data_IF_292691178610
#
_entry.id   IF_292691178610
#
_cell.length_a   1.000
_cell.length_b   1.000
_cell.length_c   1.000
_cell.angle_alpha   90.00
_cell.angle_beta   90.00
_cell.angle_gamma   90.00
#
_symmetry.space_group_name_H-M   'P 1'
#
loop_
_entity.id
_entity.type
_entity.pdbx_description
1 polymer ?
#
# COMPACT_ATOMS: atom_id res chain seq x y z
N UNK A 1 -18.33 4.17 -22.36
CA UNK A 1 -16.77 4.97 -23.04
C UNK A 1 -17.07 6.06 -22.25
N UNK A 2 -15.89 6.09 -22.02
CA UNK A 2 -15.27 7.48 -20.94
C UNK A 2 -15.64 8.49 -23.05
N UNK A 3 -16.39 9.56 -21.80
CA UNK A 3 -16.59 11.18 -22.01
C UNK A 3 -15.33 12.65 -21.63
N UNK A 4 -15.33 13.19 -22.82
CA UNK A 4 -14.25 14.49 -22.17
C UNK A 4 -15.50 15.35 -21.61
N UNK A 5 -15.03 15.70 -20.41
CA UNK A 5 -15.56 16.80 -19.75
C UNK A 5 -15.92 18.02 -20.37
N UNK A 6 -16.85 18.70 -20.17
CA UNK A 6 -17.32 20.26 -21.02
C UNK A 6 -16.55 21.11 -20.00
N UNK A 7 -15.58 21.09 -19.57
CA UNK A 7 -14.77 22.67 -18.74
C UNK A 7 -13.79 22.13 -18.52
N UNK A 8 -13.31 21.24 -18.71
CA UNK A 8 -11.58 20.99 -18.85
C UNK A 8 -11.16 19.80 -19.95
N UNK A 9 -11.87 19.31 -20.73
CA UNK A 9 -11.61 18.65 -22.28
C UNK A 9 -10.88 17.61 -21.70
N UNK A 10 -10.48 17.24 -20.44
CA UNK A 10 -10.10 15.87 -20.17
C UNK A 10 -11.25 14.69 -20.14
N UNK A 11 -11.09 13.74 -20.93
CA UNK A 11 -11.53 12.20 -20.47
C UNK A 11 -11.90 11.80 -19.56
N UNK A 12 -12.68 12.18 -18.26
CA UNK A 12 -13.13 11.97 -17.41
C UNK A 12 -14.14 11.22 -16.82
N UNK A 13 -15.19 11.25 -18.07
CA UNK A 13 -16.59 10.65 -17.30
C UNK A 13 -17.17 9.44 -17.71
N UNK A 14 -17.47 8.54 -17.01
CA UNK A 14 -17.68 7.72 -17.47
C UNK A 14 -19.50 7.49 -17.54
N UNK A 15 -20.55 8.49 -16.95
CA UNK A 15 -21.49 8.36 -17.14
C UNK A 15 -21.93 9.12 -18.15
N UNK A 16 -23.04 9.13 -19.26
CA UNK A 16 -24.15 9.88 -19.69
C UNK A 16 -24.18 11.31 -19.37
N UNK A 17 -24.56 11.08 -17.76
CA UNK A 17 -25.14 12.31 -17.46
C UNK A 17 -24.82 12.72 -15.97
N UNK A 18 -24.72 13.80 -14.97
CA UNK A 18 -24.34 14.31 -13.69
C UNK A 18 -23.31 13.52 -12.89
N UNK A 19 -22.63 12.88 -13.96
CA UNK A 19 -20.78 12.67 -13.69
C UNK A 19 -20.38 13.55 -12.99
N UNK A 20 -18.98 13.67 -12.08
CA UNK A 20 -18.32 14.84 -11.60
C UNK A 20 -16.73 14.57 -12.25
N UNK A 21 -16.83 15.32 -12.85
CA UNK A 21 -15.38 15.13 -13.50
C UNK A 21 -14.42 15.34 -12.07
N UNK A 22 -13.03 14.53 -12.43
CA UNK A 22 -12.64 14.28 -11.18
C UNK A 22 -11.34 15.41 -11.17
N UNK A 23 -10.82 15.87 -12.33
CA UNK A 23 -10.03 16.77 -12.77
C UNK A 23 -10.18 18.34 -12.15
N UNK A 24 -11.57 18.54 -12.30
CA UNK A 24 -11.74 20.20 -12.48
C UNK A 24 -12.85 19.96 -11.75
N UNK A 25 -13.88 19.47 -11.29
CA UNK A 25 -14.97 19.17 -9.95
C UNK A 25 -16.26 19.59 -10.96
N UNK A 26 -16.38 20.21 -11.83
CA UNK A 26 -17.88 20.04 -12.92
C UNK A 26 -18.39 18.90 -13.15
N UNK A 27 -19.71 18.96 -12.12
CA UNK A 27 -20.93 17.95 -12.58
C UNK A 27 -21.62 18.38 -13.95
N UNK A 28 -21.54 17.12 -14.63
CA UNK A 28 -22.04 17.18 -16.03
C UNK A 28 -23.28 16.99 -16.17
N UNK A 29 -24.04 18.82 -16.14
CA UNK A 29 -25.41 19.02 -16.02
C UNK A 29 -25.83 18.92 -17.35
N UNK A 30 -27.06 18.21 -17.62
CA UNK A 30 -27.69 18.21 -18.90
C UNK A 30 -28.33 19.92 -19.72
N UNK A 31 -28.38 20.52 -18.65
CA UNK A 31 -29.04 21.93 -18.54
C UNK A 31 -28.05 22.73 -19.46
N UNK A 32 -26.49 22.52 -19.29
CA UNK A 32 -25.54 22.90 -19.73
C UNK A 32 -24.92 22.45 -21.14
N UNK A 33 -25.87 21.75 -21.74
CA UNK A 33 -25.15 20.65 -22.86
C UNK A 33 -25.46 22.32 -24.18
N UNK A 34 -26.72 22.35 -24.27
CA UNK A 34 -27.50 23.18 -25.19
C UNK A 34 -27.32 24.85 -24.91
N UNK A 35 -27.18 25.20 -23.19
CA UNK A 35 -27.24 26.46 -22.79
C UNK A 35 -25.63 26.55 -22.32
N UNK A 36 -24.63 26.60 -22.66
CA UNK A 36 -23.90 26.67 -21.26
C UNK A 36 -23.07 28.40 -21.04
N UNK A 37 -24.33 29.28 -21.10
CA UNK A 37 -24.52 30.15 -20.34
C UNK A 37 -25.36 30.19 -19.28
N UNK A 38 -25.86 29.61 -19.16
CA UNK A 38 -27.02 29.20 -18.11
C UNK A 38 -26.53 28.59 -16.49
N UNK A 39 -27.29 29.13 -15.75
CA UNK A 39 -26.66 28.88 -14.22
C UNK A 39 -27.00 27.42 -13.91
N UNK A 40 -26.15 26.65 -13.61
CA UNK A 40 -26.17 25.22 -13.23
C UNK A 40 -26.56 25.43 -11.85
N UNK A 41 -27.56 24.79 -11.10
CA UNK A 41 -27.49 24.50 -9.51
C UNK A 41 -26.91 23.56 -9.06
N UNK A 42 -26.59 22.37 -9.84
CA UNK A 42 -25.17 21.73 -9.61
C UNK A 42 -24.22 21.75 -9.36
N UNK A 43 -23.32 22.66 -9.73
CA UNK A 43 -22.58 23.26 -9.49
C UNK A 43 -22.45 24.40 -9.60
N UNK A 44 -23.12 24.96 -8.33
CA UNK A 44 -22.43 26.02 -7.45
C UNK A 44 -23.01 27.37 -8.25
N UNK A 45 -24.55 27.45 -8.94
CA UNK A 45 -24.74 28.70 -9.82
C UNK A 45 -24.31 29.02 -10.07
N UNK A 46 -22.95 28.43 -10.86
CA UNK A 46 -22.03 28.99 -11.91
C UNK A 46 -22.57 28.17 -13.79
N UNK A 47 -22.26 28.88 -14.46
CA UNK A 47 -22.69 28.89 -15.94
C UNK A 47 -21.27 27.99 -16.43
N UNK A 48 -21.47 26.88 -17.42
CA UNK A 48 -20.20 26.37 -17.91
C UNK A 48 -18.88 27.39 -18.40
N UNK A 49 -19.39 28.30 -19.17
CA UNK A 49 -18.22 29.30 -19.45
C UNK A 49 -17.41 29.88 -18.18
N UNK A 50 -18.03 30.29 -17.39
CA UNK A 50 -17.67 30.78 -16.27
C UNK A 50 -16.80 29.71 -15.37
N UNK A 51 -16.88 28.19 -15.43
CA UNK A 51 -16.69 26.99 -15.37
C UNK A 51 -15.22 26.56 -16.36
N UNK A 52 -15.06 27.00 -16.94
CA UNK A 52 -14.53 26.78 -18.17
C UNK A 52 -12.92 28.06 -18.19
N UNK A 53 -13.54 29.12 -17.96
CA UNK A 53 -12.91 30.33 -17.13
C UNK A 53 -11.99 29.94 -15.41
N UNK A 54 -12.79 29.82 -14.99
CA UNK A 54 -11.91 29.26 -13.70
C UNK A 54 -11.01 28.34 -13.58
N UNK A 55 -11.04 27.36 -14.34
CA UNK A 55 -10.54 26.03 -14.49
C UNK A 55 -9.00 26.63 -15.25
N UNK A 56 -9.10 27.34 -16.37
CA UNK A 56 -7.99 27.98 -16.25
C UNK A 56 -7.46 28.96 -15.85
N UNK A 57 -7.68 29.29 -15.11
CA UNK A 57 -7.37 30.48 -13.96
C UNK A 57 -6.75 29.90 -12.76
N UNK A 58 -7.52 28.75 -12.01
CA UNK A 58 -7.32 27.91 -11.00
C UNK A 58 -7.01 26.53 -11.17
N UNK A 59 -7.65 26.11 -11.80
CA UNK A 59 -7.28 24.47 -12.20
C UNK A 59 -9.13 23.94 -11.13
N UNK A 60 -9.88 24.49 -11.09
CA UNK A 60 -10.86 23.95 -10.61
C UNK A 60 -12.15 25.09 -11.37
N UNK A 61 -13.47 24.19 -11.53
CA UNK A 61 -14.87 24.44 -11.97
C UNK A 61 -14.87 25.69 -11.22
N UNK A 62 -14.66 25.92 -9.45
CA UNK A 62 -15.16 26.74 -8.65
C UNK A 62 -14.23 27.32 -7.73
N UNK A 63 -14.00 27.99 -7.04
CA UNK A 63 -13.14 28.02 -5.78
C UNK A 63 -13.08 26.87 -4.69
N UNK A 64 -14.86 26.43 -4.48
CA UNK A 64 -15.23 25.55 -3.40
C UNK A 64 -14.54 23.99 -4.27
N UNK A 65 -14.49 23.61 -5.28
CA UNK A 65 -14.11 22.49 -5.69
C UNK A 65 -12.62 22.71 -5.57
N UNK A 66 -11.91 23.80 -5.68
CA UNK A 66 -10.62 23.81 -5.36
C UNK A 66 -10.63 23.75 -4.34
N UNK A 67 -10.63 24.32 -2.88
CA UNK A 67 -10.72 24.15 -1.63
C UNK A 67 -10.87 22.47 -1.45
N UNK A 68 -11.74 22.04 -1.93
CA UNK A 68 -12.46 20.59 -1.52
C UNK A 68 -10.70 19.68 -2.01
N UNK A 69 -10.30 19.83 -3.37
CA UNK A 69 -9.04 19.13 -3.85
C UNK A 69 -8.15 19.16 -3.24
N UNK A 70 -7.63 20.42 -2.90
CA UNK A 70 -6.45 21.18 -1.75
C UNK A 70 -6.63 19.97 -0.49
N UNK A 71 -7.75 19.97 -0.03
CA UNK A 71 -8.24 18.83 1.19
C UNK A 71 -7.91 17.43 1.09
N UNK A 72 -8.55 16.91 0.20
CA UNK A 72 -8.18 15.56 -0.32
C UNK A 72 -6.92 15.50 -0.25
N UNK A 73 -6.19 16.27 -1.25
CA UNK A 73 -4.46 16.35 -1.39
C UNK A 73 -4.00 15.96 -0.19
N UNK A 74 -4.06 17.03 1.11
CA UNK A 74 -3.53 17.29 1.81
C UNK A 74 -3.81 16.20 2.90
N UNK A 75 -4.54 15.34 3.18
CA UNK A 75 -5.49 13.84 3.68
C UNK A 75 -5.00 13.08 3.12
N UNK A 76 -4.28 12.86 1.63
CA UNK A 76 -4.01 11.72 0.73
C UNK A 76 -2.48 11.47 1.09
N UNK A 77 -1.61 12.95 1.22
CA UNK A 77 -0.45 13.19 1.51
C UNK A 77 0.12 12.89 2.96
N UNK A 78 -0.84 12.75 4.08
CA UNK A 78 -0.64 12.29 5.46
C UNK A 78 -1.08 10.90 5.97
N UNK A 79 -1.91 10.23 4.88
CA UNK A 79 -2.40 8.75 4.43
C UNK A 79 -1.43 8.39 3.84
N UNK A 80 -0.46 8.90 2.66
CA UNK A 80 0.68 8.03 2.33
C UNK A 80 1.97 8.17 3.36
N UNK A 81 1.82 9.20 4.36
CA UNK A 81 2.94 8.89 5.36
C UNK A 81 2.74 7.80 6.48
N UNK A 82 1.72 7.86 7.06
CA UNK A 82 1.40 6.91 8.40
C UNK A 82 1.29 5.65 7.01
N UNK A 83 1.11 5.49 5.75
CA UNK A 83 1.16 3.83 5.31
C UNK A 83 2.57 3.35 5.26
N UNK A 84 3.46 4.65 5.01
CA UNK A 84 5.16 4.13 4.98
C UNK A 84 5.82 3.96 6.48
N UNK A 85 5.35 4.64 7.37
CA UNK A 85 5.19 4.39 8.62
C UNK A 85 5.37 2.90 9.06
N UNK A 86 4.00 3.03 8.69
CA UNK A 86 3.38 1.04 8.99
C UNK A 86 4.09 0.56 8.01
N UNK A 87 4.41 0.55 6.36
CA UNK A 87 5.02 -0.51 6.17
C UNK A 87 6.27 -0.34 6.62
N UNK A 88 6.96 0.41 7.18
CA UNK A 88 8.36 0.55 7.49
C UNK A 88 8.42 -0.69 8.97
N UNK A 89 7.68 -0.16 9.70
CA UNK A 89 7.00 -1.00 11.34
C UNK A 89 7.02 -2.52 11.22
N UNK A 90 5.91 -3.02 9.85
CA UNK A 90 5.65 -4.36 9.41
C UNK A 90 7.32 -5.37 8.97
N UNK A 91 8.04 -4.18 8.16
CA UNK A 91 9.20 -4.39 8.22
C UNK A 91 10.16 -5.46 9.09
N UNK A 92 10.17 -4.06 9.87
CA UNK A 92 11.29 -4.36 10.99
C UNK A 92 11.01 -5.38 12.19
N UNK A 93 9.53 -5.50 12.25
CA UNK A 93 8.83 -6.71 12.96
C UNK A 93 9.22 -8.07 11.94
N UNK A 94 8.68 -8.20 10.82
CA UNK A 94 9.50 -9.10 10.08
C UNK A 94 11.15 -9.82 10.17
N UNK A 95 11.63 -8.51 10.00
CA UNK A 95 13.60 -8.80 10.18
C UNK A 95 13.65 -9.59 11.46
N UNK A 96 13.25 -8.59 12.96
CA UNK A 96 13.23 -10.03 14.23
C UNK A 96 13.33 -10.85 14.29
N UNK A 97 11.83 -11.21 13.63
CA UNK A 97 11.37 -12.62 13.34
C UNK A 97 12.26 -13.81 13.05
N UNK A 98 12.74 -13.34 11.78
CA UNK A 98 13.29 -14.27 10.58
C UNK A 98 14.68 -14.32 11.50
N UNK A 99 15.58 -13.02 12.30
CA UNK A 99 16.88 -12.87 13.31
C UNK A 99 16.28 -14.42 14.01
N UNK A 100 15.27 -14.51 14.77
CA UNK A 100 14.93 -15.56 16.17
C UNK A 100 14.83 -16.66 14.99
N UNK A 101 14.14 -17.31 14.61
CA UNK A 101 14.59 -17.71 13.47
C UNK A 101 15.27 -18.90 13.32
N UNK A 102 16.02 -18.06 13.03
CA UNK A 102 17.79 -18.04 12.13
C UNK A 102 18.34 -18.60 13.73
N UNK A 103 18.48 -17.72 14.77
CA UNK A 103 18.67 -18.30 16.34
C UNK A 103 18.71 -19.54 16.42
N UNK A 104 17.30 -19.99 16.53
CA UNK A 104 16.70 -21.23 16.93
C UNK A 104 17.36 -22.50 15.83
N UNK A 105 17.59 -22.45 14.73
CA UNK A 105 17.73 -23.13 13.64
C UNK A 105 19.49 -23.74 13.79
N UNK A 106 19.84 -22.58 14.51
CA UNK A 106 21.51 -22.37 14.48
C UNK A 106 22.03 -23.32 15.82
N UNK A 107 20.56 -22.77 16.89
CA UNK A 107 20.62 -23.78 18.46
C UNK A 107 20.16 -24.79 18.16
N UNK A 108 19.25 -25.29 17.48
CA UNK A 108 18.80 -26.65 17.18
C UNK A 108 19.84 -27.74 16.69
N UNK A 109 20.52 -27.38 14.83
CA UNK A 109 21.71 -27.44 14.53
C UNK A 109 22.99 -27.82 15.63
N UNK A 110 23.32 -26.87 16.79
CA UNK A 110 24.64 -27.59 17.22
C UNK A 110 23.87 -28.50 18.32
N UNK A 111 22.70 -28.55 18.87
CA UNK A 111 22.11 -29.57 20.03
C UNK A 111 22.26 -31.13 19.22
N UNK A 112 22.06 -30.76 17.81
CA UNK A 112 22.19 -32.53 17.29
C UNK A 112 23.62 -32.89 16.88
N UNK A 113 24.54 -32.08 16.60
CA UNK A 113 25.94 -31.91 16.63
C UNK A 113 26.57 -32.29 17.88
N UNK A 114 25.95 -32.10 19.33
CA UNK A 114 26.56 -32.53 20.42
C UNK A 114 26.06 -33.88 20.78
N UNK A 115 24.78 -34.27 20.19
CA UNK A 115 23.96 -35.39 20.59
C UNK A 115 24.78 -36.47 19.75
N UNK A 116 25.24 -35.97 18.71
CA UNK A 116 25.98 -37.00 17.52
C UNK A 116 27.23 -37.71 18.47
N UNK A 117 28.28 -36.45 18.75
CA UNK A 117 29.36 -36.48 19.44
C UNK A 117 29.03 -37.04 20.93
N UNK A 118 28.44 -37.28 21.41
CA UNK A 118 27.83 -37.92 22.67
C UNK A 118 27.79 -39.60 22.30
N UNK A 119 26.49 -39.43 21.47
CA UNK A 119 26.45 -41.31 20.80
C UNK A 119 28.26 -42.03 20.57
N UNK A 120 28.85 -41.46 19.61
CA UNK A 120 29.81 -41.83 19.42
C UNK A 120 30.46 -41.67 20.17
N UNK A 121 31.01 -41.13 21.46
CA UNK A 121 31.98 -41.22 22.38
C UNK A 121 31.61 -42.12 23.48
N UNK A 122 30.03 -42.62 23.64
CA UNK A 122 29.35 -43.87 24.10
C UNK A 122 29.72 -45.30 23.65
N UNK A 123 29.46 -44.98 22.51
CA UNK A 123 29.93 -45.94 21.38
C UNK A 123 31.48 -46.65 21.29
N UNK A 124 32.33 -46.06 21.40
CA UNK A 124 33.84 -46.10 21.87
C UNK A 124 33.82 -46.25 23.38
N UNK A 125 33.32 -45.96 23.80
CA UNK A 125 33.35 -46.39 25.46
C UNK A 125 32.92 -47.84 25.58
N UNK A 126 32.13 -48.19 25.32
CA UNK A 126 31.43 -49.43 24.72
C UNK A 126 31.95 -50.23 24.29
N UNK A 127 32.90 -50.09 23.17
CA UNK A 127 33.96 -50.75 22.06
C UNK A 127 35.04 -51.20 23.35
N UNK A 128 35.49 -50.03 23.69
CA UNK A 128 36.89 -50.12 24.77
C UNK A 128 36.60 -51.43 25.73
N UNK A 129 35.33 -51.02 26.43
CA UNK A 129 34.90 -52.02 27.37
C UNK A 129 35.04 -53.36 27.10
N UNK A 130 33.86 -53.91 26.16
CA UNK A 130 34.02 -55.20 25.21
C UNK A 130 35.63 -55.46 25.23
N UNK A 131 36.72 -54.69 24.77
CA UNK A 131 37.64 -55.29 24.85
C UNK A 131 38.63 -55.60 25.84
N UNK A 132 38.55 -54.78 27.11
CA UNK A 132 39.12 -55.58 27.85
C UNK A 132 38.68 -56.12 28.24
N UNK A 133 37.05 -56.97 28.27
CA UNK A 133 36.64 -57.88 28.34
C UNK A 133 37.36 -59.49 28.32
N UNK A 134 37.10 -58.68 26.86
CA UNK A 134 37.82 -60.20 25.65
C UNK A 134 39.45 -60.38 26.09
N UNK A 135 40.09 -59.19 26.73
CA UNK A 135 41.46 -59.88 26.68
C UNK A 135 42.11 -60.55 28.55
N UNK A 136 40.70 -60.20 29.60
CA UNK A 136 40.84 -60.53 30.62
C UNK A 136 40.56 -62.30 30.60
N UNK A 137 39.95 -62.47 29.33
CA UNK A 137 39.45 -64.21 29.07
C UNK A 137 39.92 -64.76 28.65
N UNK A 138 41.49 -64.92 28.21
CA UNK A 138 43.11 -65.17 27.55
C UNK A 138 43.91 -65.52 29.27
#
# INVERSE_FOLDING_TARGET
MKKNCLCCNYKTLDSDIFDICEVCGWQDDPTCWDHPDSLSGANGGISLWEAQKNYKEIGACNEVMLKFKKKIEKSAKRFAQDKELYDYIENLVAEDANRVETIELKSQRQINENRKIAREKRKALIKAEIEKIRRGMD
#
